data_IF_297984220131
#
_entry.id   IF_297984220131
#
_cell.length_a   1.000
_cell.length_b   1.000
_cell.length_c   1.000
_cell.angle_alpha   90.00
_cell.angle_beta   90.00
_cell.angle_gamma   90.00
#
_symmetry.space_group_name_H-M   'P 1'
#
loop_
_entity.id
_entity.type
_entity.pdbx_description
1 polymer ?
#
# COMPACT_ATOMS: atom_id res chain seq x y z
N UNK A 1 12.73 21.85 -19.37
CA UNK A 1 12.48 20.46 -18.61
C UNK A 1 13.48 20.95 -16.88
N UNK A 2 13.44 20.21 -16.57
CA UNK A 2 13.67 20.63 -15.13
C UNK A 2 14.81 19.78 -14.54
N UNK A 3 16.32 20.44 -14.20
CA UNK A 3 17.16 18.94 -14.04
C UNK A 3 17.23 19.56 -12.53
N UNK A 4 17.51 18.08 -11.90
CA UNK A 4 18.38 18.47 -10.47
C UNK A 4 19.45 19.38 -10.16
N UNK A 5 19.50 20.29 -9.76
CA UNK A 5 21.02 21.25 -9.36
C UNK A 5 22.08 20.64 -8.83
N UNK A 6 22.89 20.38 -9.33
CA UNK A 6 24.20 19.70 -9.16
C UNK A 6 25.12 20.47 -8.34
N UNK A 7 25.58 20.13 -6.93
CA UNK A 7 26.93 20.47 -6.24
C UNK A 7 27.53 19.90 -6.21
N UNK A 8 28.88 20.44 -6.00
CA UNK A 8 30.49 20.00 -5.91
C UNK A 8 30.62 19.86 -4.44
N UNK A 9 30.43 18.52 -3.96
CA UNK A 9 30.63 18.13 -2.51
C UNK A 9 32.30 17.28 -2.40
N UNK A 10 33.26 17.81 -1.94
CA UNK A 10 34.39 17.04 -1.65
C UNK A 10 34.97 16.55 -2.68
N UNK A 11 34.77 16.78 -4.38
CA UNK A 11 34.89 15.97 -5.40
C UNK A 11 33.88 15.58 -5.82
N UNK A 12 32.84 15.39 -5.15
CA UNK A 12 31.47 14.30 -5.89
C UNK A 12 30.44 15.12 -6.08
N UNK A 13 29.51 14.53 -7.18
CA UNK A 13 28.02 15.29 -7.47
C UNK A 13 27.51 15.19 -5.71
N UNK A 14 26.66 16.36 -5.92
CA UNK A 14 25.99 16.35 -4.92
C UNK A 14 24.60 16.91 -4.45
N UNK A 15 23.22 16.29 -4.48
CA UNK A 15 22.14 17.31 -4.65
C UNK A 15 21.56 17.85 -3.13
N UNK A 16 21.15 19.09 -3.29
CA UNK A 16 20.39 19.76 -2.49
C UNK A 16 19.66 19.43 -2.02
N UNK A 17 19.11 18.61 -1.12
CA UNK A 17 17.41 18.04 -0.12
C UNK A 17 17.11 18.70 0.60
N UNK A 18 15.95 19.03 0.32
CA UNK A 18 14.88 19.67 1.36
C UNK A 18 13.68 18.98 1.87
N UNK A 19 13.93 18.54 3.00
CA UNK A 19 12.44 17.76 3.72
C UNK A 19 11.32 18.90 4.00
N UNK A 20 10.12 18.14 4.26
CA UNK A 20 8.56 19.54 4.15
C UNK A 20 8.77 19.14 5.79
N UNK A 21 9.52 18.79 6.91
CA UNK A 21 9.94 19.42 8.16
C UNK A 21 10.69 20.69 7.81
N UNK A 22 11.40 20.82 6.82
CA UNK A 22 12.27 22.11 6.65
C UNK A 22 13.64 21.84 7.24
N UNK A 23 14.01 21.01 7.26
CA UNK A 23 15.33 20.13 7.52
C UNK A 23 15.91 19.95 5.69
N UNK A 24 17.42 20.30 6.19
CA UNK A 24 17.96 20.60 4.79
C UNK A 24 19.93 20.26 4.74
N UNK A 25 19.56 18.83 3.73
CA UNK A 25 21.46 18.85 3.61
C UNK A 25 21.41 18.31 2.31
N UNK A 26 22.74 17.89 1.95
CA UNK A 26 23.35 17.35 0.91
C UNK A 26 23.47 15.87 0.60
N UNK A 27 23.70 15.48 -0.04
CA UNK A 27 22.86 13.87 -0.20
C UNK A 27 23.76 13.56 -1.70
N UNK A 28 25.03 12.49 -1.66
CA UNK A 28 25.57 12.22 -2.50
C UNK A 28 26.12 11.10 -3.09
N UNK A 29 25.19 10.65 -4.23
CA UNK A 29 24.31 9.58 -4.96
C UNK A 29 23.40 9.57 -5.93
N UNK A 30 22.82 8.92 -6.81
CA UNK A 30 22.06 8.91 -7.54
C UNK A 30 20.35 8.80 -6.65
N UNK A 31 19.83 10.01 -7.07
CA UNK A 31 18.02 10.39 -6.87
C UNK A 31 17.05 10.03 -7.96
N UNK A 32 16.03 9.50 -7.30
CA UNK A 32 14.91 9.30 -8.41
C UNK A 32 13.94 10.02 -7.41
N UNK A 33 13.40 11.00 -8.93
CA UNK A 33 12.23 11.94 -8.91
C UNK A 33 11.32 11.79 -9.64
N UNK A 34 10.24 12.42 -9.26
CA UNK A 34 9.08 12.88 -10.06
C UNK A 34 9.42 13.92 -11.06
N UNK A 35 9.30 13.76 -12.39
CA UNK A 35 9.27 14.73 -13.30
C UNK A 35 7.74 15.47 -13.30
N UNK A 36 6.56 15.04 -13.56
CA UNK A 36 5.48 15.85 -13.61
C UNK A 36 4.78 16.99 -12.63
N UNK A 37 5.66 17.14 -11.24
CA UNK A 37 5.28 17.59 -10.21
C UNK A 37 6.35 19.19 -10.06
N UNK A 38 6.24 19.88 -10.24
CA UNK A 38 7.24 21.30 -9.83
C UNK A 38 6.57 21.80 -8.84
N UNK A 39 7.66 22.22 -7.73
CA UNK A 39 7.07 22.86 -6.34
C UNK A 39 7.93 24.01 -6.74
N UNK A 40 7.53 25.67 -6.08
CA UNK A 40 8.17 26.62 -5.88
C UNK A 40 7.84 26.83 -4.81
N UNK A 41 9.11 27.81 -3.88
CA UNK A 41 8.99 28.73 -3.37
C UNK A 41 8.81 30.30 -3.32
N UNK A 42 8.75 30.81 -2.32
CA UNK A 42 8.79 32.00 -1.81
C UNK A 42 9.43 33.18 -2.27
N UNK A 43 10.88 32.32 -3.03
CA UNK A 43 12.10 33.08 -3.60
C UNK A 43 12.47 32.66 -4.71
N UNK A 44 11.43 31.87 -5.43
CA UNK A 44 10.88 31.54 -6.98
C UNK A 44 11.95 30.55 -7.30
N UNK A 45 12.56 29.61 -6.09
CA UNK A 45 13.25 28.56 -6.61
C UNK A 45 12.30 27.48 -6.96
N UNK A 46 12.82 26.11 -7.49
CA UNK A 46 12.43 24.97 -8.14
C UNK A 46 12.53 23.92 -7.42
N UNK A 47 11.31 23.00 -7.43
CA UNK A 47 11.84 21.49 -6.47
C UNK A 47 11.18 20.83 -7.08
N UNK A 48 11.50 19.40 -7.14
CA UNK A 48 10.93 17.77 -7.47
C UNK A 48 11.13 16.89 -6.64
N UNK A 49 10.10 16.29 -6.37
CA UNK A 49 9.96 15.77 -5.14
C UNK A 49 10.52 14.30 -5.75
N UNK A 50 11.41 13.93 -4.10
CA UNK A 50 12.12 12.50 -4.05
C UNK A 50 11.15 11.69 -4.18
N UNK A 51 11.41 10.43 -4.74
CA UNK A 51 11.23 9.41 -4.26
C UNK A 51 12.19 8.60 -3.49
N UNK A 52 11.66 8.53 -2.36
CA UNK A 52 11.81 8.01 -1.07
C UNK A 52 11.87 7.26 -0.07
N UNK A 53 12.27 6.05 0.10
CA UNK A 53 11.96 4.93 1.32
C UNK A 53 12.25 5.83 2.60
N UNK A 54 12.56 6.91 2.84
CA UNK A 54 13.15 7.67 4.20
C UNK A 54 11.72 7.46 5.02
N UNK A 55 11.71 6.62 6.32
CA UNK A 55 10.71 5.63 7.41
C UNK A 55 10.46 7.35 8.24
N UNK A 56 10.66 8.02 8.16
CA UNK A 56 10.15 9.58 9.25
C UNK A 56 9.26 9.64 8.71
N UNK A 57 8.29 9.96 7.47
CA UNK A 57 6.86 10.22 7.06
C UNK A 57 7.38 12.18 6.63
N UNK A 58 8.81 12.26 6.70
CA UNK A 58 8.98 13.43 5.77
C UNK A 58 8.98 13.25 4.23
N UNK A 59 8.76 14.18 3.37
CA UNK A 59 8.77 14.50 1.83
C UNK A 59 9.93 15.11 1.84
N UNK A 60 10.31 14.77 0.94
CA UNK A 60 11.63 15.25 0.66
C UNK A 60 12.05 15.72 -1.09
N UNK A 61 12.61 17.00 -1.37
CA UNK A 61 12.84 17.85 -2.57
C UNK A 61 14.10 18.22 -2.70
N UNK A 62 14.26 17.69 -4.76
CA UNK A 62 15.25 18.11 -4.73
C UNK A 62 15.27 19.44 -5.35
N UNK A 63 15.94 20.29 -5.60
CA UNK A 63 16.45 22.25 -5.77
C UNK A 63 16.47 21.92 -7.75
N UNK A 64 16.25 22.62 -8.59
CA UNK A 64 16.56 21.85 -10.08
C UNK A 64 16.79 23.05 -10.34
N UNK A 65 17.14 23.07 -11.38
CA UNK A 65 17.53 24.05 -12.48
C UNK A 65 16.83 24.16 -13.50
N UNK A 66 16.21 25.30 -14.55
CA UNK A 66 15.34 25.36 -15.62
C UNK A 66 16.87 25.36 -16.77
N UNK A 67 16.58 24.49 -17.91
CA UNK A 67 17.55 24.06 -18.72
C UNK A 67 17.48 25.42 -19.77
N UNK A 68 16.23 26.17 -19.95
CA UNK A 68 15.50 26.87 -21.05
C UNK A 68 14.63 27.80 -20.48
N UNK A 69 14.14 29.09 -20.42
CA UNK A 69 13.05 29.96 -20.19
C UNK A 69 12.22 28.99 -20.98
N UNK A 70 11.08 28.56 -20.50
CA UNK A 70 9.79 28.48 -20.32
C UNK A 70 9.39 28.95 -21.47
N UNK A 71 9.07 29.07 -23.09
CA UNK A 71 8.56 29.54 -23.75
C UNK A 71 6.99 29.46 -23.13
N UNK A 72 6.31 31.11 -22.98
CA UNK A 72 5.27 31.38 -22.63
C UNK A 72 4.12 30.72 -23.83
N UNK A 73 3.74 29.42 -23.71
CA UNK A 73 2.70 29.18 -24.50
C UNK A 73 1.48 29.53 -24.39
N UNK A 74 0.85 30.68 -25.10
CA UNK A 74 -0.49 31.52 -24.52
C UNK A 74 -1.66 30.49 -24.66
N UNK A 75 -1.88 30.34 -23.48
CA UNK A 75 -3.27 29.71 -23.19
C UNK A 75 -3.51 28.90 -22.17
N UNK A 76 -2.42 27.60 -21.83
CA UNK A 76 -2.88 26.90 -20.23
C UNK A 76 -1.64 27.40 -19.37
N UNK A 77 -2.21 27.36 -18.34
CA UNK A 77 -1.82 27.37 -16.85
C UNK A 77 -1.14 26.44 -16.41
N UNK A 78 0.44 26.05 -16.26
CA UNK A 78 0.55 24.60 -15.94
C UNK A 78 -0.70 24.01 -14.59
N UNK A 79 -0.88 23.13 -14.50
CA UNK A 79 -1.99 22.42 -13.14
C UNK A 79 -0.89 22.74 -12.20
N UNK A 80 -1.65 23.40 -11.15
CA UNK A 80 -1.22 23.91 -10.28
C UNK A 80 0.17 23.77 -9.68
N UNK A 81 0.67 25.16 -9.62
CA UNK A 81 1.88 25.24 -9.08
C UNK A 81 1.49 25.59 -7.39
N UNK A 82 1.83 24.14 -6.71
CA UNK A 82 1.85 24.59 -5.46
C UNK A 82 2.86 24.98 -4.44
N UNK A 83 2.05 26.14 -3.80
CA UNK A 83 3.26 27.06 -3.05
C UNK A 83 3.37 26.04 -1.56
N UNK A 84 5.01 25.34 -1.79
CA UNK A 84 5.71 24.95 -1.23
C UNK A 84 6.19 25.73 0.29
N UNK A 85 5.58 26.95 0.59
CA UNK A 85 5.89 27.90 1.07
C UNK A 85 5.74 27.64 2.42
N UNK A 86 3.96 27.00 3.04
CA UNK A 86 3.21 26.49 3.78
C UNK A 86 4.56 25.09 4.67
N UNK A 87 5.27 24.74 3.90
CA UNK A 87 6.05 23.47 4.33
C UNK A 87 7.98 23.95 4.48
N UNK A 88 7.88 25.33 3.83
CA UNK A 88 9.38 25.45 3.72
C UNK A 88 9.44 26.82 4.99
N UNK A 89 8.44 26.63 6.54
CA UNK A 89 8.92 27.45 7.45
C UNK A 89 9.32 27.21 8.55
N UNK A 90 11.08 26.57 8.00
CA UNK A 90 11.41 27.12 9.67
C UNK A 90 13.25 26.97 9.28
N UNK A 91 13.82 27.72 8.46
CA UNK A 91 15.38 28.07 8.50
C UNK A 91 15.89 29.50 8.21
N UNK A 92 15.90 30.78 8.97
CA UNK A 92 16.61 31.77 8.30
C UNK A 92 17.28 31.81 7.03
N UNK A 93 17.38 31.77 5.90
CA UNK A 93 18.19 31.40 4.72
C UNK A 93 18.92 32.52 4.88
N UNK A 94 20.49 32.30 5.25
CA UNK A 94 21.23 33.21 4.83
C UNK A 94 22.52 32.13 3.46
N UNK A 95 22.08 33.14 2.59
CA UNK A 95 22.76 32.37 1.11
C UNK A 95 24.19 32.33 1.15
N UNK A 96 24.94 32.98 2.52
CA UNK A 96 26.00 33.43 2.46
C UNK A 96 27.04 32.14 3.67
N UNK A 97 26.40 31.35 4.22
CA UNK A 97 26.65 30.24 4.84
C UNK A 97 26.15 28.84 4.19
N UNK A 98 26.66 28.70 2.87
CA UNK A 98 26.74 27.09 2.96
C UNK A 98 27.99 26.45 3.53
N UNK A 99 28.25 25.13 3.74
CA UNK A 99 29.74 24.74 4.22
C UNK A 99 31.15 24.54 3.13
N UNK A 100 31.95 25.13 3.97
CA UNK A 100 32.90 25.63 3.00
C UNK A 100 33.52 24.69 2.07
N UNK A 101 33.06 23.74 2.01
CA UNK A 101 33.32 22.25 1.01
C UNK A 101 32.54 22.46 -0.09
N UNK A 102 30.90 23.07 -0.27
CA UNK A 102 30.41 23.28 -0.90
C UNK A 102 30.15 24.50 -2.57
N UNK A 103 30.32 23.97 -3.53
CA UNK A 103 30.64 24.99 -4.46
C UNK A 103 29.36 24.33 -5.64
N UNK A 104 29.02 25.53 -5.81
CA UNK A 104 27.63 25.33 -6.89
C UNK A 104 28.71 25.27 -8.18
N UNK A 105 28.33 24.08 -8.79
CA UNK A 105 28.82 23.85 -10.42
C UNK A 105 27.99 24.51 -11.54
N UNK A 106 28.31 25.49 -11.57
CA UNK A 106 26.93 26.51 -12.93
C UNK A 106 27.53 25.51 -13.96
N UNK A 107 26.60 24.68 -14.79
CA UNK A 107 26.13 24.69 -16.40
C UNK A 107 26.89 23.23 -16.65
N UNK A 108 27.02 21.86 -15.61
CA UNK A 108 27.30 21.05 -16.51
C UNK A 108 26.44 20.27 -16.37
N UNK A 109 25.96 19.96 -17.66
CA UNK A 109 25.02 19.62 -18.86
C UNK A 109 25.52 17.63 -18.20
N UNK A 110 24.54 16.97 -18.27
CA UNK A 110 24.84 15.44 -17.78
C UNK A 110 24.76 14.99 -19.37
N UNK A 111 25.83 15.26 -19.88
CA UNK A 111 25.83 13.86 -21.20
C UNK A 111 26.05 12.39 -20.42
N UNK A 112 25.42 11.48 -20.69
CA UNK A 112 25.45 10.29 -20.28
C UNK A 112 26.76 9.29 -21.15
N UNK A 113 27.56 10.26 -21.09
CA UNK A 113 29.15 9.22 -21.18
C UNK A 113 29.02 8.43 -20.15
N UNK A 114 29.73 7.20 -20.24
CA UNK A 114 30.15 6.64 -18.69
C UNK A 114 31.79 7.25 -18.42
N UNK A 115 31.62 7.71 -17.05
CA UNK A 115 33.06 7.77 -17.04
C UNK A 115 33.78 6.56 -17.43
N UNK A 116 35.57 6.50 -17.62
CA UNK A 116 36.01 5.48 -17.24
C UNK A 116 36.84 5.22 -16.13
N UNK A 117 36.52 4.26 -15.83
CA UNK A 117 36.81 3.51 -13.91
C UNK A 117 38.67 4.10 -14.40
N UNK A 118 38.64 5.08 -13.08
CA UNK A 118 40.48 5.43 -12.83
C UNK A 118 41.08 4.12 -11.92
N UNK A 119 42.09 3.54 -12.64
CA UNK A 119 42.76 2.73 -11.89
C UNK A 119 43.13 3.12 -10.63
N UNK A 120 43.21 2.74 -9.53
CA UNK A 120 43.98 2.89 -8.32
C UNK A 120 45.08 1.90 -8.05
N UNK A 121 46.40 2.83 -8.38
CA UNK A 121 47.63 2.51 -7.85
C UNK A 121 47.87 1.82 -6.51
N UNK A 122 48.15 0.14 -6.86
CA UNK A 122 48.89 -0.27 -5.68
C UNK A 122 50.04 0.38 -4.72
N UNK A 123 49.58 0.81 -3.42
CA UNK A 123 50.55 1.07 -2.47
C UNK A 123 51.24 -0.09 -2.14
N UNK A 124 52.09 -0.61 -2.40
CA UNK A 124 52.91 -1.31 -1.99
C UNK A 124 53.71 -0.92 -0.30
N UNK A 125 53.03 -1.74 0.55
CA UNK A 125 53.26 -1.95 2.52
C UNK A 125 54.29 -2.67 2.35
N UNK A 126 55.66 -2.25 2.93
CA UNK A 126 56.79 -2.54 3.16
C UNK A 126 56.50 -3.32 4.37
N UNK A 127 56.21 -4.62 5.22
CA UNK A 127 56.99 -5.29 6.28
C UNK A 127 58.09 -4.79 6.81
N UNK A 128 58.17 -4.18 7.88
CA UNK A 128 58.82 -4.17 8.86
C UNK A 128 59.04 -4.03 10.03
N UNK A 129 58.66 -5.04 10.50
CA UNK A 129 58.55 -5.48 12.18
C UNK A 129 59.93 -5.68 13.13
N UNK A 130 60.34 -4.73 13.60
CA UNK A 130 62.09 -4.73 14.17
C UNK A 130 61.51 -4.69 15.63
N UNK A 131 61.76 -5.82 16.27
CA UNK A 131 62.17 -6.14 17.81
C UNK A 131 62.99 -4.86 18.81
N UNK A 132 62.05 -4.92 19.61
CA UNK A 132 62.52 -3.85 20.77
C UNK A 132 62.26 -4.13 22.39
N UNK A 133 63.12 -4.69 22.92
CA UNK A 133 63.48 -5.19 24.87
C UNK A 133 62.20 -4.77 25.62
N UNK A 134 61.92 -5.20 26.94
CA UNK A 134 61.87 -4.73 27.76
C UNK A 134 61.21 -3.46 28.28
N UNK A 135 60.29 -3.74 29.86
CA UNK A 135 60.65 -2.44 30.06
C UNK A 135 60.23 -3.37 32.05
N UNK A 136 60.81 -3.16 32.42
CA UNK A 136 60.98 -3.06 34.19
C UNK A 136 60.22 -3.57 35.02
N UNK A 137 59.51 -4.31 35.98
CA UNK A 137 58.78 -4.35 37.13
C UNK A 137 58.72 -2.91 38.24
N UNK A 138 58.47 -2.11 38.43
CA UNK A 138 58.35 -1.64 39.58
C UNK A 138 56.79 -1.37 39.97
N UNK A 139 56.75 -1.13 41.79
CA UNK A 139 56.07 -1.57 42.17
C UNK A 139 54.85 -0.78 42.98
N UNK A 140 54.00 -1.63 42.93
CA UNK A 140 52.70 -1.67 43.67
C UNK A 140 52.15 -0.25 44.81
N UNK A 141 51.12 0.07 44.57
CA UNK A 141 50.40 0.81 45.70
C UNK A 141 49.10 1.02 46.30
N UNK A 142 49.06 0.04 47.31
CA UNK A 142 48.33 0.32 48.39
C UNK A 142 46.71 0.14 48.11
N UNK A 143 45.99 -0.57 48.95
CA UNK A 143 44.89 -0.51 49.50
C UNK A 143 43.75 0.85 49.64
N UNK A 144 42.25 -0.33 49.23
CA UNK A 144 41.57 0.75 49.58
C UNK A 144 40.49 0.12 50.24
N UNK A 145 40.09 0.97 51.28
CA UNK A 145 39.09 0.09 52.67
C UNK A 145 37.75 -0.39 52.27
N UNK A 146 37.40 -1.66 52.97
CA UNK A 146 36.26 -2.16 52.78
C UNK A 146 34.78 -1.30 53.03
N UNK A 147 34.06 -1.44 51.97
CA UNK A 147 32.73 -0.83 52.45
C UNK A 147 32.29 -1.91 53.49
N UNK A 148 31.97 -2.24 54.53
CA UNK A 148 30.65 -3.14 54.73
C UNK A 148 29.46 -2.62 54.41
N UNK A 149 29.06 -3.70 53.66
CA UNK A 149 27.77 -3.34 52.97
C UNK A 149 26.90 -4.48 54.07
N UNK A 150 25.93 -3.52 54.86
CA UNK A 150 24.72 -3.64 55.64
C UNK A 150 23.62 -4.57 55.06
N UNK A 151 23.68 -5.91 55.27
CA UNK A 151 22.68 -6.28 54.77
C UNK A 151 21.26 -6.17 55.44
N UNK A 152 20.12 -5.89 55.02
CA UNK A 152 18.94 -5.50 55.72
C UNK A 152 18.13 -6.97 55.93
N UNK A 153 17.35 -6.70 56.76
CA UNK A 153 16.70 -8.16 57.38
C UNK A 153 15.98 -8.94 56.19
N UNK A 154 15.86 -10.41 56.38
CA UNK A 154 15.54 -11.16 55.77
C UNK A 154 13.80 -11.06 56.40
N UNK A 155 13.00 -10.78 55.59
CA UNK A 155 11.46 -10.62 55.58
C UNK A 155 11.20 -12.17 55.44
N UNK A 156 10.60 -12.57 56.43
CA UNK A 156 10.17 -14.31 56.11
C UNK A 156 8.88 -13.96 54.71
N UNK A 157 8.69 -14.71 53.44
CA UNK A 157 7.97 -14.63 53.07
C UNK A 157 7.43 -16.37 53.07
N UNK A 158 6.15 -16.35 53.48
CA UNK A 158 5.41 -17.73 53.45
C UNK A 158 5.69 -18.68 51.89
N UNK A 159 6.38 -19.79 52.45
CA UNK A 159 6.08 -20.71 51.11
C UNK A 159 5.01 -21.20 50.62
N UNK A 160 4.23 -20.65 49.52
CA UNK A 160 3.34 -21.26 48.24
C UNK A 160 3.72 -22.22 48.08
N UNK A 161 3.12 -23.40 48.70
CA UNK A 161 3.54 -24.55 47.66
C UNK A 161 2.64 -24.59 45.69
N UNK A 162 3.83 -24.61 45.29
CA UNK A 162 3.74 -24.88 44.23
C UNK A 162 3.08 -26.27 43.72
N UNK A 163 1.82 -26.22 43.56
CA UNK A 163 1.24 -27.35 42.91
C UNK A 163 1.24 -27.61 41.44
N UNK A 164 1.95 -28.21 41.19
CA UNK A 164 2.09 -29.16 40.05
C UNK A 164 1.13 -29.63 39.46
N UNK A 165 0.50 -28.43 38.98
CA UNK A 165 -0.67 -28.68 38.03
C UNK A 165 -0.67 -28.70 36.51
N UNK A 166 -0.41 -30.46 35.82
CA UNK A 166 -0.23 -29.92 34.63
C UNK A 166 -1.06 -29.16 33.77
N UNK A 167 -0.63 -28.25 32.97
CA UNK A 167 -1.98 -27.70 31.67
C UNK A 167 -3.19 -28.16 31.60
N UNK A 168 -3.72 -27.71 32.12
CA UNK A 168 -5.41 -28.92 31.69
C UNK A 168 -5.17 -28.36 30.18
N UNK A 169 -5.96 -29.88 29.30
CA UNK A 169 -5.75 -29.79 27.80
C UNK A 169 -7.02 -28.65 27.23
N UNK A 170 -6.66 -27.72 26.59
CA UNK A 170 -8.10 -26.57 26.60
C UNK A 170 -9.23 -27.23 26.07
N UNK A 171 -10.40 -26.69 26.24
CA UNK A 171 -11.44 -26.80 26.08
C UNK A 171 -11.34 -27.35 24.81
N UNK A 172 -11.86 -28.64 24.50
CA UNK A 172 -11.94 -28.85 23.40
C UNK A 172 -13.55 -27.51 22.53
N UNK A 173 -13.08 -26.70 21.48
CA UNK A 173 -13.48 -25.25 21.25
C UNK A 173 -15.10 -26.46 20.36
N UNK A 174 -16.01 -26.99 20.43
CA UNK A 174 -16.76 -27.50 19.28
C UNK A 174 -17.00 -25.92 18.81
N UNK A 175 -16.31 -26.43 17.58
CA UNK A 175 -17.08 -25.40 15.93
C UNK A 175 -18.68 -25.52 16.07
N UNK A 176 -19.12 -24.07 15.99
CA UNK A 176 -20.14 -23.88 15.65
C UNK A 176 -20.46 -24.69 14.04
N UNK A 177 -21.07 -25.66 14.61
CA UNK A 177 -21.26 -26.95 12.99
C UNK A 177 -21.43 -25.63 12.14
N UNK A 178 -20.89 -24.84 11.60
CA UNK A 178 -21.33 -24.44 9.91
C UNK A 178 -22.51 -25.32 9.40
N UNK A 179 -23.78 -25.15 10.12
CA UNK A 179 -24.53 -26.17 9.05
C UNK A 179 -24.29 -26.26 7.34
N UNK A 180 -23.79 -26.66 7.21
CA UNK A 180 -23.38 -27.38 5.91
C UNK A 180 -24.83 -27.09 5.55
N UNK A 181 -25.68 -26.37 4.78
CA UNK A 181 -26.80 -26.15 4.42
C UNK A 181 -27.07 -28.03 4.20
N UNK A 182 -27.59 -28.43 4.45
CA UNK A 182 -28.32 -30.06 4.14
C UNK A 182 -29.31 -29.26 3.19
N UNK A 183 -28.66 -28.84 1.74
CA UNK A 183 -29.70 -28.41 1.08
C UNK A 183 -31.18 -29.25 1.23
N UNK A 184 -32.09 -28.47 1.24
CA UNK A 184 -33.37 -29.45 2.46
C UNK A 184 -33.66 -30.26 1.12
N UNK A 185 -33.91 -31.88 1.15
CA UNK A 185 -34.02 -33.08 0.36
C UNK A 185 -34.74 -32.56 -0.90
N UNK A 186 -35.80 -31.90 -1.17
CA UNK A 186 -36.58 -31.12 -1.95
C UNK A 186 -35.63 -30.38 -3.12
N UNK A 187 -34.65 -29.86 -2.69
CA UNK A 187 -33.91 -29.08 -3.79
C UNK A 187 -33.07 -30.06 -4.83
N UNK A 188 -33.12 -31.57 -4.10
CA UNK A 188 -31.65 -32.33 -5.10
C UNK A 188 -32.84 -33.25 -5.55
N UNK A 189 -34.25 -33.35 -5.20
CA UNK A 189 -34.93 -33.90 -6.43
C UNK A 189 -35.42 -33.08 -7.40
N UNK A 190 -35.94 -31.38 -7.03
CA UNK A 190 -36.05 -30.30 -7.91
C UNK A 190 -34.63 -29.98 -9.08
N UNK A 191 -33.30 -30.42 -8.55
CA UNK A 191 -31.89 -30.38 -9.80
C UNK A 191 -32.08 -31.65 -10.60
N UNK A 192 -32.76 -32.87 -10.01
CA UNK A 192 -32.31 -33.85 -10.99
C UNK A 192 -33.98 -33.96 -11.66
N UNK A 193 -34.88 -33.22 -11.90
CA UNK A 193 -36.06 -33.01 -12.17
C UNK A 193 -35.95 -32.57 -13.63
N UNK A 194 -34.66 -31.28 -13.61
CA UNK A 194 -34.86 -30.01 -13.92
C UNK A 194 -34.01 -30.77 -15.23
N UNK A 195 -32.87 -31.92 -14.78
CA UNK A 195 -31.75 -32.23 -15.79
C UNK A 195 -32.74 -33.29 -16.24
N UNK A 196 -33.53 -33.91 -16.06
CA UNK A 196 -34.44 -34.61 -16.98
C UNK A 196 -35.28 -34.24 -18.17
N UNK A 197 -36.03 -33.06 -17.27
CA UNK A 197 -36.49 -32.11 -18.23
C UNK A 197 -35.58 -31.63 -19.40
N UNK A 198 -34.65 -31.19 -19.37
CA UNK A 198 -33.34 -30.82 -20.11
C UNK A 198 -33.05 -31.92 -21.12
N UNK A 199 -32.49 -33.43 -20.53
CA UNK A 199 -32.34 -34.52 -21.41
C UNK A 199 -33.31 -34.72 -22.32
N UNK A 200 -34.70 -34.74 -21.82
CA UNK A 200 -35.76 -35.23 -22.31
C UNK A 200 -35.89 -34.00 -23.44
N UNK A 201 -36.01 -32.91 -23.59
CA UNK A 201 -36.13 -31.71 -24.48
C UNK A 201 -35.15 -31.68 -25.29
N UNK A 202 -33.88 -32.04 -25.11
CA UNK A 202 -32.84 -32.48 -25.99
C UNK A 202 -32.75 -33.81 -26.98
N UNK A 203 -33.67 -34.64 -26.36
CA UNK A 203 -33.25 -35.94 -26.82
C UNK A 203 -34.95 -35.72 -28.47
N UNK A 204 -35.93 -34.69 -27.68
CA UNK A 204 -36.75 -34.62 -28.76
C UNK A 204 -36.53 -34.26 -29.90
N UNK A 205 -34.93 -32.44 -29.73
CA UNK A 205 -34.81 -32.30 -30.56
C UNK A 205 -34.24 -32.93 -31.25
N UNK A 206 -33.40 -33.67 -31.06
CA UNK A 206 -32.94 -34.91 -32.28
C UNK A 206 -33.66 -35.66 -32.80
N UNK A 207 -34.63 -36.52 -32.46
CA UNK A 207 -35.73 -37.52 -32.81
C UNK A 207 -36.59 -36.43 -33.67
N UNK A 208 -36.89 -34.98 -33.76
CA UNK A 208 -38.15 -34.49 -34.30
C UNK A 208 -37.27 -33.20 -34.87
N UNK A 209 -36.75 -32.73 -35.42
CA UNK A 209 -36.44 -31.46 -35.62
C UNK A 209 -37.57 -30.22 -36.61
N UNK A 210 -38.27 -30.96 -37.02
CA UNK A 210 -39.69 -30.30 -37.69
C UNK A 210 -40.91 -30.08 -36.78
N UNK A 211 -40.67 -30.21 -35.47
CA UNK A 211 -42.20 -29.72 -35.03
C UNK A 211 -42.32 -28.34 -33.93
N UNK A 212 -40.91 -27.68 -34.27
CA UNK A 212 -40.57 -26.38 -33.55
C UNK A 212 -41.12 -24.81 -34.52
N UNK A 213 -41.31 -25.20 -35.96
CA UNK A 213 -41.47 -23.87 -36.70
C UNK A 213 -42.78 -23.40 -36.27
N UNK A 214 -43.31 -23.72 -35.75
CA UNK A 214 -44.93 -23.40 -35.48
C UNK A 214 -45.45 -22.01 -34.35
N UNK A 215 -44.10 -21.83 -33.40
CA UNK A 215 -44.58 -21.10 -32.16
C UNK A 215 -44.02 -19.77 -32.54
N UNK A 216 -43.39 -18.96 -33.70
CA UNK A 216 -43.48 -17.56 -33.38
C UNK A 216 -44.06 -16.88 -34.81
N UNK A 217 -45.66 -16.65 -35.01
CA UNK A 217 -46.48 -16.19 -35.57
C UNK A 217 -48.17 -15.88 -34.97
N UNK A 218 -47.89 -14.87 -34.14
CA UNK A 218 -49.18 -13.84 -33.94
C UNK A 218 -48.80 -12.96 -33.34
N UNK A 219 -48.80 -11.51 -33.76
CA UNK A 219 -49.42 -11.02 -34.95
C UNK A 219 -50.21 -9.68 -34.42
N UNK A 220 -49.73 -8.54 -34.38
CA UNK A 220 -50.29 -7.03 -33.83
C UNK A 220 -50.37 -6.21 -34.82
N UNK A 221 -51.37 -6.50 -35.74
CA UNK A 221 -51.65 -5.35 -37.01
C UNK A 221 -51.50 -3.67 -36.72
N UNK A 222 -50.91 -3.01 -37.88
CA UNK A 222 -51.09 -1.45 -37.91
C UNK A 222 -52.14 -0.86 -38.02
N UNK A 223 -52.39 0.46 -37.30
CA UNK A 223 -53.36 1.52 -37.85
C UNK A 223 -52.52 2.42 -38.75
N UNK A 224 -53.24 2.77 -39.70
CA UNK A 224 -52.68 4.06 -40.72
C UNK A 224 -53.07 5.49 -40.10
N UNK A 225 -52.23 6.04 -39.57
CA UNK A 225 -52.87 7.56 -39.09
C UNK A 225 -52.06 8.23 -40.20
N UNK A 226 -53.51 9.31 -40.57
CA UNK A 226 -52.91 10.39 -41.46
C UNK A 226 -51.86 11.04 -41.11
N UNK A 227 -50.47 11.11 -42.34
CA UNK A 227 -49.35 11.63 -41.90
C UNK A 227 -49.48 13.25 -42.99
N UNK A 228 -49.70 14.64 -42.04
CA UNK A 228 -49.85 15.67 -42.41
C UNK A 228 -48.33 16.33 -43.16
N UNK A 229 -48.01 16.24 -44.62
CA UNK A 229 -46.57 16.60 -45.02
C UNK A 229 -45.54 17.90 -44.50
N UNK A 230 -45.80 18.42 -43.78
CA UNK A 230 -44.51 19.46 -43.87
C UNK A 230 -43.78 19.57 -44.20
N UNK A 231 -43.37 20.14 -45.40
CA UNK A 231 -41.94 20.19 -45.87
C UNK A 231 -40.96 20.89 -45.16
N UNK A 232 -39.93 19.92 -45.12
CA UNK A 232 -38.42 19.55 -43.66
C UNK A 232 -38.01 21.11 -44.06
N UNK A 233 -37.64 21.25 -43.48
CA UNK A 233 -36.52 22.76 -43.28
C UNK A 233 -35.40 21.66 -42.77
N UNK A 234 -34.47 22.39 -43.62
CA UNK A 234 -33.09 21.71 -43.75
C UNK A 234 -32.78 21.51 -42.33
N UNK A 235 -32.75 20.12 -41.81
CA UNK A 235 -31.87 19.71 -40.75
C UNK A 235 -30.53 19.32 -40.56
N UNK A 236 -29.44 21.15 -40.35
CA UNK A 236 -28.59 20.64 -40.03
C UNK A 236 -28.01 19.59 -39.53
N UNK A 237 -26.75 19.26 -40.51
CA UNK A 237 -26.33 17.53 -40.02
C UNK A 237 -25.76 17.75 -38.22
N UNK A 238 -26.55 17.04 -37.54
CA UNK A 238 -25.72 17.36 -36.08
C UNK A 238 -24.06 17.39 -35.97
N UNK A 239 -23.71 18.17 -35.97
CA UNK A 239 -21.60 18.03 -35.75
C UNK A 239 -22.11 16.98 -34.57
N UNK A 240 -21.21 15.78 -35.27
CA UNK A 240 -21.11 15.31 -33.88
C UNK A 240 -19.84 15.33 -32.94
N UNK A 241 -19.94 15.95 -31.85
CA UNK A 241 -19.73 15.63 -30.76
C UNK A 241 -18.24 15.47 -30.81
N UNK A 242 -17.02 15.85 -31.03
CA UNK A 242 -15.86 14.74 -30.98
C UNK A 242 -16.24 13.91 -29.47
N UNK A 243 -16.44 12.74 -29.71
CA UNK A 243 -16.12 12.01 -28.61
C UNK A 243 -14.87 12.17 -27.56
N UNK A 244 -14.74 12.43 -26.15
CA UNK A 244 -13.76 12.94 -25.99
C UNK A 244 -13.15 10.97 -25.57
N UNK A 245 -11.69 10.69 -25.86
CA UNK A 245 -11.93 9.43 -25.62
C UNK A 245 -10.84 9.42 -24.28
N UNK A 246 -11.20 8.80 -23.41
CA UNK A 246 -11.21 8.99 -22.14
C UNK A 246 -9.46 8.77 -21.67
N UNK A 247 -9.13 9.79 -21.41
CA UNK A 247 -7.97 10.15 -20.38
C UNK A 247 -7.47 8.91 -19.68
N UNK A 248 -6.35 8.04 -20.15
CA UNK A 248 -5.76 7.11 -19.32
C UNK A 248 -4.90 7.82 -17.83
N UNK A 249 -5.34 7.51 -16.66
CA UNK A 249 -5.27 7.51 -15.68
C UNK A 249 -3.25 7.43 -15.62
N UNK A 250 -1.93 7.79 -15.52
CA UNK A 250 -0.88 6.76 -14.71
C UNK A 250 -1.55 5.99 -13.98
N UNK A 251 -0.39 4.92 -13.34
CA UNK A 251 -0.52 4.18 -12.55
C UNK A 251 -0.20 4.94 -11.11
N UNK A 252 1.06 5.88 -10.74
CA UNK A 252 1.32 6.44 -10.26
C UNK A 252 -0.06 7.66 -9.69
N UNK A 253 -0.46 7.88 -10.78
CA UNK A 253 -1.71 8.99 -10.18
C UNK A 253 -2.94 8.48 -8.98
N UNK A 254 -3.33 7.20 -9.67
CA UNK A 254 -3.70 5.77 -9.06
C UNK A 254 -3.59 5.56 -8.38
N UNK A 255 -2.44 4.94 -7.77
CA UNK A 255 -2.06 4.80 -6.50
C UNK A 255 -1.55 6.15 -5.25
N UNK A 256 -1.85 7.10 -5.52
CA UNK A 256 -1.52 8.62 -5.19
C UNK A 256 -3.38 9.01 -4.74
N UNK A 257 -4.05 8.28 -5.65
CA UNK A 257 -5.30 9.10 -5.50
C UNK A 257 -6.06 7.70 -4.10
N UNK A 258 -5.62 6.60 -4.15
CA UNK A 258 -5.97 4.95 -3.59
C UNK A 258 -5.11 5.47 -1.91
N UNK A 259 -4.29 6.30 -1.73
CA UNK A 259 -3.34 6.97 -0.35
C UNK A 259 -4.65 8.19 -0.19
N UNK A 260 -5.21 8.84 -0.43
CA UNK A 260 -5.69 10.05 0.25
C UNK A 260 -7.27 9.35 0.15
N UNK A 261 -7.62 8.25 -0.31
CA UNK A 261 -8.83 7.59 -0.51
C UNK A 261 -9.58 6.53 0.98
N UNK A 262 -8.28 6.62 1.59
CA UNK A 262 -7.85 5.49 3.20
C UNK A 262 -8.41 6.64 4.48
N UNK A 263 -9.78 6.71 5.07
CA UNK A 263 -9.94 7.62 5.78
C UNK A 263 -10.51 6.65 6.82
N UNK A 264 -9.77 6.28 7.97
CA UNK A 264 -9.76 5.49 9.21
C UNK A 264 -10.57 6.16 10.71
N UNK A 265 -10.64 7.41 10.23
CA UNK A 265 -11.19 8.94 10.97
C UNK A 265 -12.84 8.96 10.63
N UNK A 266 -13.28 8.71 9.76
CA UNK A 266 -14.81 8.90 9.35
C UNK A 266 -15.79 7.93 10.04
N UNK A 267 -16.83 8.68 10.73
CA UNK A 267 -17.59 7.93 12.02
C UNK A 267 -18.20 6.90 11.57
N UNK A 268 -18.71 7.09 10.09
CA UNK A 268 -19.62 5.74 9.57
C UNK A 268 -18.65 4.42 9.46
N UNK A 269 -17.20 4.37 9.14
CA UNK A 269 -16.14 3.65 8.70
C UNK A 269 -16.19 3.32 10.59
N UNK A 270 -15.99 3.83 11.69
CA UNK A 270 -15.74 3.50 13.00
C UNK A 270 -16.87 2.92 13.59
N UNK A 271 -17.88 3.21 13.11
CA UNK A 271 -19.44 2.72 13.23
C UNK A 271 -19.64 1.11 12.89
N UNK A 272 -18.79 1.10 11.78
CA UNK A 272 -19.06 0.13 11.48
C UNK A 272 -18.11 -1.01 12.16
N UNK A 273 -17.20 -0.93 12.04
CA UNK A 273 -16.28 -1.42 12.22
C UNK A 273 -16.20 -2.19 14.27
N UNK A 274 -16.35 -0.83 15.15
CA UNK A 274 -17.61 -1.66 16.34
C UNK A 274 -18.97 -2.18 16.31
N UNK A 275 -19.70 -2.27 15.46
CA UNK A 275 -20.47 -2.85 15.41
C UNK A 275 -20.33 -4.48 14.43
N UNK A 276 -19.32 -4.53 14.08
CA UNK A 276 -18.53 -5.87 13.37
C UNK A 276 -17.67 -7.10 13.78
N UNK A 277 -17.19 -5.91 15.46
CA UNK A 277 -16.69 -7.18 15.69
C UNK A 277 -17.16 -8.06 16.73
N UNK A 278 -16.74 -9.83 16.53
CA UNK A 278 -17.20 -10.39 17.91
C UNK A 278 -17.24 -9.98 19.35
N UNK A 279 -18.27 -10.34 20.36
CA UNK A 279 -18.00 -10.30 21.80
C UNK A 279 -16.81 -10.93 22.46
N UNK A 280 -16.68 -12.11 21.73
CA UNK A 280 -14.91 -13.06 21.95
C UNK A 280 -14.01 -12.11 21.95
N UNK A 281 -14.25 -11.36 20.57
CA UNK A 281 -12.88 -10.71 19.99
C UNK A 281 -12.46 -9.05 21.24
N UNK A 282 -13.95 -8.75 21.41
CA UNK A 282 -13.92 -7.57 22.47
C UNK A 282 -13.90 -8.14 23.31
N UNK A 283 -13.97 -8.86 24.41
CA UNK A 283 -13.64 -9.58 25.65
C UNK A 283 -12.08 -9.75 25.64
N UNK A 284 -11.94 -10.43 24.90
CA UNK A 284 -10.22 -10.77 24.51
C UNK A 284 -9.13 -9.30 24.24
N UNK A 285 -10.05 -8.42 23.95
CA UNK A 285 -9.03 -7.23 23.66
C UNK A 285 -8.28 -8.15 22.17
N UNK A 286 -8.41 -8.53 21.77
CA UNK A 286 -7.28 -9.03 20.21
C UNK A 286 -7.73 -8.66 19.80
N UNK A 287 -6.95 -7.39 18.86
CA UNK A 287 -7.15 -6.42 18.00
C UNK A 287 -6.81 -7.36 16.48
N UNK A 288 -5.77 -8.50 16.80
CA UNK A 288 -6.15 -9.63 15.01
C UNK A 288 -7.28 -9.89 15.25
N UNK A 289 -7.81 -10.59 15.85
CA UNK A 289 -9.38 -10.83 16.23
C UNK A 289 -10.05 -10.50 15.40
N UNK A 290 -9.97 -8.92 16.40
CA UNK A 290 -11.34 -8.09 15.89
C UNK A 290 -10.92 -7.99 14.32
N UNK A 291 -9.99 -7.36 13.53
CA UNK A 291 -9.73 -6.71 11.96
C UNK A 291 -10.35 -7.93 11.48
N UNK A 292 -10.05 -9.22 11.81
CA UNK A 292 -10.42 -10.57 11.08
C UNK A 292 -11.89 -11.20 10.99
N UNK A 293 -12.66 -10.57 12.26
CA UNK A 293 -14.09 -10.24 12.60
C UNK A 293 -14.71 -9.33 11.00
N UNK A 294 -13.99 -8.48 11.27
CA UNK A 294 -14.54 -7.33 10.54
C UNK A 294 -14.16 -7.92 8.96
N UNK A 295 -13.00 -8.54 8.61
CA UNK A 295 -12.56 -8.69 7.57
C UNK A 295 -13.43 -10.13 6.88
N UNK A 296 -14.21 -10.83 7.73
CA UNK A 296 -14.77 -11.99 7.33
C UNK A 296 -16.43 -11.74 7.19
N UNK A 297 -16.76 -10.38 7.62
CA UNK A 297 -18.34 -9.80 7.80
C UNK A 297 -18.47 -9.08 6.11
N UNK A 298 -17.14 -8.47 6.07
CA UNK A 298 -16.94 -7.69 5.02
C UNK A 298 -16.88 -8.49 3.67
N UNK A 299 -16.48 -9.58 3.68
CA UNK A 299 -16.45 -10.55 2.85
C UNK A 299 -17.72 -11.32 2.31
N UNK A 300 -18.15 -11.32 3.68
CA UNK A 300 -19.36 -12.66 3.00
C UNK A 300 -20.02 -11.33 2.45
N UNK A 301 -20.67 -10.15 3.26
CA UNK A 301 -21.64 -8.25 2.30
C UNK A 301 -20.75 -8.32 1.22
N UNK A 302 -20.00 -8.39 0.56
CA UNK A 302 -19.28 -7.45 -0.62
C UNK A 302 -19.84 -8.35 -1.84
N UNK A 303 -20.11 -7.44 -2.35
CA UNK A 303 -20.33 -7.73 -4.36
C UNK A 303 -19.62 -7.00 -4.78
N UNK A 304 -18.72 -7.95 -5.38
CA UNK A 304 -17.85 -7.47 -6.53
C UNK A 304 -18.22 -6.60 -7.80
N UNK A 305 -18.20 -5.35 -8.36
CA UNK A 305 -18.47 -4.70 -9.43
C UNK A 305 -17.08 -5.47 -10.55
N UNK A 306 -17.86 -5.07 -11.58
CA UNK A 306 -17.02 -4.89 -12.79
C UNK A 306 -15.55 -4.21 -12.65
N UNK A 307 -14.32 -4.19 -12.83
CA UNK A 307 -13.06 -3.36 -12.68
C UNK A 307 -13.28 -2.16 -13.91
N UNK A 308 -13.45 -0.88 -13.39
CA UNK A 308 -13.02 0.20 -14.07
C UNK A 308 -11.80 0.72 -13.93
N UNK A 309 -12.09 1.97 -14.69
CA UNK A 309 -11.33 3.15 -14.47
C UNK A 309 -11.54 4.69 -13.63
N UNK A 310 -12.88 3.73 -12.69
CA UNK A 310 -13.55 4.74 -12.09
C UNK A 310 -11.95 5.05 -10.34
N UNK A 311 -12.67 6.12 -10.31
CA UNK A 311 -11.91 5.99 -8.67
C UNK A 311 -11.93 5.28 -7.58
N UNK A 312 -11.37 4.71 -6.37
CA UNK A 312 -12.04 4.15 -5.34
C UNK A 312 -13.44 5.28 -4.94
N UNK A 313 -14.16 4.71 -4.36
CA UNK A 313 -15.33 5.14 -3.33
C UNK A 313 -14.72 5.12 -2.54
N UNK A 314 -15.44 6.56 -1.55
CA UNK A 314 -15.32 7.16 -0.53
C UNK A 314 -15.59 6.19 0.58
N UNK A 315 -15.00 5.53 1.47
CA UNK A 315 -15.08 4.86 3.02
C UNK A 315 -16.53 4.35 3.39
N UNK A 316 -16.92 5.74 3.56
CA UNK A 316 -18.08 6.03 4.36
C UNK A 316 -19.29 5.91 3.59
N UNK A 317 -19.29 5.76 2.20
CA UNK A 317 -20.19 5.28 1.37
C UNK A 317 -20.23 3.49 1.00
N UNK A 318 -18.90 3.49 0.75
CA UNK A 318 -18.52 1.53 0.42
C UNK A 318 -19.04 0.93 1.56
N UNK A 319 -18.79 1.87 2.70
CA UNK A 319 -19.39 0.68 3.77
C UNK A 319 -21.04 0.41 4.25
N UNK A 320 -21.67 1.61 3.10
CA UNK A 320 -22.94 1.25 3.41
C UNK A 320 -23.42 0.02 2.06
N UNK A 321 -22.68 0.54 1.13
CA UNK A 321 -23.30 -0.09 -0.10
C UNK A 321 -22.51 -1.80 -0.16
N UNK A 322 -21.51 -1.78 0.33
CA UNK A 322 -20.85 -3.11 0.42
C UNK A 322 -20.72 -3.58 -1.27
N UNK A 323 -20.27 -2.99 -2.01
CA UNK A 323 -20.01 -3.02 -3.02
C UNK A 323 -18.74 -1.89 -3.98
N UNK A 324 -18.26 -2.61 -5.04
CA UNK A 324 -17.20 -2.28 -5.45
C UNK A 324 -16.34 -3.03 -6.12
N UNK A 325 -15.32 -2.34 -6.61
CA UNK A 325 -13.80 -3.00 -7.57
C UNK A 325 -12.70 -3.59 -6.13
N UNK A 326 -11.80 -3.94 -6.81
CA UNK A 326 -10.55 -4.02 -5.71
C UNK A 326 -9.97 -2.94 -5.20
N UNK A 327 -10.38 -2.00 -5.64
CA UNK A 327 -9.95 -0.43 -5.28
C UNK A 327 -10.79 0.02 -3.77
N UNK A 328 -12.03 -0.34 -4.11
CA UNK A 328 -12.95 -0.20 -3.30
C UNK A 328 -12.87 -1.16 -2.00
N UNK A 329 -12.60 -2.65 -2.31
CA UNK A 329 -12.49 -3.18 -1.15
C UNK A 329 -11.02 -3.06 -0.51
N UNK A 330 -9.99 -3.00 -1.66
CA UNK A 330 -8.86 -1.92 -0.46
C UNK A 330 -8.68 -0.93 0.17
N UNK A 331 -9.54 0.26 -0.18
CA UNK A 331 -9.71 1.11 0.16
C UNK A 331 -10.55 1.37 1.73
N UNK A 332 -11.39 0.18 1.92
CA UNK A 332 -12.82 0.03 2.74
C UNK A 332 -11.79 -0.60 3.96
N UNK A 333 -10.93 -2.01 3.35
CA UNK A 333 -10.12 -2.31 4.26
C UNK A 333 -9.24 -1.88 5.36
N UNK A 334 -8.25 -1.14 4.41
CA UNK A 334 -7.45 -0.09 4.83
C UNK A 334 -8.34 0.32 6.16
N UNK A 335 -9.25 1.67 5.77
CA UNK A 335 -9.32 2.43 6.17
C UNK A 335 -10.25 1.78 7.74
N UNK A 336 -10.54 0.80 7.91
CA UNK A 336 -11.61 -0.24 9.05
C UNK A 336 -10.26 -0.52 9.69
N UNK A 337 -9.21 -1.12 9.27
CA UNK A 337 -7.50 -1.39 9.82
C UNK A 337 -7.20 -0.76 10.56
N UNK A 338 -7.23 0.69 10.11
CA UNK A 338 -6.73 2.72 10.71
C UNK A 338 -7.58 2.74 11.30
N UNK A 339 -8.69 2.05 11.37
CA UNK A 339 -9.98 2.90 12.76
C UNK A 339 -10.07 1.80 13.85
N UNK A 340 -9.10 0.69 14.18
CA UNK A 340 -8.95 -0.25 14.86
C UNK A 340 -7.37 0.20 15.32
N UNK A 341 -6.64 1.52 14.65
CA UNK A 341 -5.12 1.70 15.44
C UNK A 341 -4.11 0.85 14.84
N UNK A 342 -4.79 -0.11 13.71
CA UNK A 342 -3.48 -0.67 12.66
C UNK A 342 -2.84 -0.07 11.90
N UNK A 343 -1.45 -0.15 11.70
CA UNK A 343 -0.63 0.53 10.12
C UNK A 343 -1.42 -0.40 9.38
N UNK A 344 -1.14 0.17 8.35
CA UNK A 344 -2.14 -0.76 6.85
C UNK A 344 -1.87 0.02 6.12
N UNK A 345 -1.72 -0.29 4.81
CA UNK A 345 -1.27 -0.05 3.45
C UNK A 345 -1.99 -1.10 2.00
N UNK A 346 -2.47 -0.19 1.04
CA UNK A 346 -2.80 -1.23 -0.07
C UNK A 346 -1.60 -1.32 -0.47
N UNK A 347 -1.49 -2.90 -1.05
CA UNK A 347 -0.83 -3.20 -2.05
C UNK A 347 -1.08 -3.07 -3.82
N UNK A 348 -0.38 -2.94 -4.46
CA UNK A 348 -0.55 -3.00 -5.60
C UNK A 348 0.56 -3.64 -6.61
N UNK A 349 -0.17 -4.58 -7.03
CA UNK A 349 0.26 -5.61 -8.13
C UNK A 349 0.38 -5.88 -9.03
N UNK A 350 1.54 -6.18 -9.69
CA UNK A 350 1.09 -6.78 -11.35
C UNK A 350 1.48 -8.54 -11.90
N UNK A 351 0.66 -8.19 -11.95
CA UNK A 351 0.44 -9.70 -12.18
C UNK A 351 0.35 -10.33 -14.11
N UNK A 352 0.56 -11.38 -14.27
CA UNK A 352 0.06 -11.60 -15.83
C UNK A 352 -1.32 -11.16 -16.10
N UNK A 353 -2.23 -11.21 -14.97
CA UNK A 353 -3.78 -10.93 -15.41
C UNK A 353 -4.09 -9.34 -15.19
N UNK A 354 -2.98 -8.38 -14.94
CA UNK A 354 -3.14 -7.35 -14.48
C UNK A 354 -2.83 -7.04 -13.68
N UNK A 355 -3.47 -5.97 -13.21
CA UNK A 355 -3.36 -5.05 -11.89
C UNK A 355 -4.33 -5.73 -10.73
N UNK A 356 -3.72 -6.19 -9.34
CA UNK A 356 -4.31 -6.87 -8.51
C UNK A 356 -4.29 -5.32 -7.20
N UNK A 357 -5.10 -4.77 -6.33
CA UNK A 357 -5.28 -4.38 -5.32
C UNK A 357 -5.16 -4.94 -4.03
N UNK A 358 -4.90 -5.26 -2.65
CA UNK A 358 -5.38 -5.88 -1.91
C UNK A 358 -4.43 -4.97 -0.34
N UNK A 359 -5.80 -5.16 0.56
CA UNK A 359 -5.43 -4.34 2.03
C UNK A 359 -4.30 -5.25 2.41
N UNK A 360 -2.99 -5.06 3.03
CA UNK A 360 -2.51 -5.36 3.83
C UNK A 360 -2.44 -4.52 5.66
N UNK A 361 -2.24 -5.03 6.73
CA UNK A 361 -2.00 -4.67 7.83
C UNK A 361 -0.65 -5.25 8.39
N UNK A 362 -0.19 -4.19 9.28
CA UNK A 362 0.88 -4.94 10.00
C UNK A 362 0.38 -5.52 11.18
N UNK A 363 1.05 -6.88 11.24
CA UNK A 363 0.61 -7.62 12.38
C UNK A 363 1.32 -8.00 13.81
N UNK A 364 2.86 -7.65 13.63
CA UNK A 364 3.92 -7.30 14.04
C UNK A 364 5.29 -7.33 13.86
N UNK A 365 6.14 -6.49 15.02
CA UNK A 365 7.33 -5.92 14.80
C UNK A 365 8.49 -7.09 15.00
N UNK A 366 8.27 -8.23 14.76
CA UNK A 366 8.77 -9.04 15.83
C UNK A 366 8.92 -10.47 15.17
N UNK A 367 10.19 -11.88 15.08
CA UNK A 367 9.45 -12.74 14.80
C UNK A 367 8.81 -13.67 15.81
N UNK A 368 8.78 -13.36 17.06
CA UNK A 368 7.83 -14.21 17.87
C UNK A 368 6.12 -13.99 18.02
N UNK A 369 6.03 -12.64 17.73
CA UNK A 369 4.52 -11.82 18.03
C UNK A 369 3.79 -12.16 16.29
N UNK A 370 4.64 -12.66 15.46
CA UNK A 370 4.69 -12.96 14.06
C UNK A 370 4.27 -14.50 14.00
N UNK A 371 4.96 -15.55 15.45
CA UNK A 371 4.63 -16.77 14.95
C UNK A 371 3.32 -17.02 15.51
N UNK A 372 2.60 -15.94 16.63
CA UNK A 372 1.73 -16.36 17.22
C UNK A 372 0.70 -15.79 16.32
N UNK A 373 0.69 -14.74 15.26
CA UNK A 373 -0.45 -14.53 14.41
C UNK A 373 -0.37 -15.52 13.45
N UNK A 374 0.81 -16.19 13.11
CA UNK A 374 0.78 -17.52 12.43
C UNK A 374 0.02 -19.05 12.78
N UNK A 375 0.18 -19.18 14.23
CA UNK A 375 -0.69 -19.76 14.88
C UNK A 375 -2.06 -19.38 14.85
N UNK A 376 -2.60 -18.14 15.42
CA UNK A 376 -3.83 -18.08 15.12
C UNK A 376 -4.66 -17.86 13.49
N UNK A 377 -3.97 -17.32 12.78
CA UNK A 377 -4.34 -17.98 11.24
C UNK A 377 -4.85 -19.36 11.17
N UNK A 378 -3.59 -20.34 11.12
CA UNK A 378 -3.91 -21.89 11.05
C UNK A 378 -4.59 -22.46 12.08
N UNK A 379 -5.28 -21.67 13.50
CA UNK A 379 -5.87 -21.92 14.48
C UNK A 379 -7.68 -21.79 13.50
N UNK A 380 -7.84 -20.44 13.08
CA UNK A 380 -8.59 -19.47 12.37
C UNK A 380 -9.03 -20.28 10.88
N UNK A 381 -8.08 -20.15 10.05
CA UNK A 381 -8.79 -20.67 8.66
C UNK A 381 -7.77 -21.84 8.32
N UNK A 382 -6.72 -22.08 8.49
CA UNK A 382 -5.50 -23.48 8.37
C UNK A 382 -5.27 -22.97 7.42
N UNK A 383 -4.50 -21.32 7.39
CA UNK A 383 -3.43 -21.26 6.74
C UNK A 383 -2.51 -21.54 7.31
N UNK A 384 -0.95 -22.92 7.10
CA UNK A 384 0.02 -22.80 7.92
C UNK A 384 1.09 -22.18 7.28
N UNK A 385 1.30 -21.14 5.87
CA UNK A 385 2.43 -20.19 5.51
C UNK A 385 1.49 -18.82 4.63
N UNK A 386 1.33 -17.77 5.68
CA UNK A 386 0.36 -16.75 5.28
C UNK A 386 1.78 -16.06 4.28
N UNK A 387 1.34 -15.83 3.18
CA UNK A 387 1.94 -14.74 2.02
C UNK A 387 2.28 -13.78 3.15
N UNK A 388 2.90 -13.06 3.40
CA UNK A 388 3.76 -11.66 4.36
C UNK A 388 4.92 -10.89 3.44
N UNK A 389 4.69 -9.69 3.63
CA UNK A 389 6.12 -9.10 3.61
C UNK A 389 7.07 -8.56 4.77
N UNK A 390 7.84 -8.69 4.48
CA UNK A 390 8.78 -8.62 5.66
C UNK A 390 9.58 -7.48 5.31
N UNK A 391 9.57 -6.49 6.09
CA UNK A 391 10.37 -5.36 6.47
C UNK A 391 11.93 -5.57 7.31
N UNK A 392 12.31 -4.33 7.51
CA UNK A 392 13.58 -4.33 8.52
C UNK A 392 13.27 -4.66 10.12
N UNK A 393 12.04 -4.78 10.24
CA UNK A 393 11.49 -5.30 11.57
C UNK A 393 9.68 -5.39 11.28
N UNK A 394 9.44 -5.72 9.97
CA UNK A 394 7.57 -5.65 10.11
C UNK A 394 6.90 -6.60 8.99
N UNK A 395 6.17 -7.11 9.69
CA UNK A 395 5.26 -8.94 9.34
C UNK A 395 4.16 -7.99 8.66
N UNK A 396 3.76 -8.09 7.71
CA UNK A 396 2.67 -7.76 6.80
C UNK A 396 1.71 -8.71 6.56
N UNK A 397 0.17 -8.69 6.58
CA UNK A 397 -0.47 -9.87 6.33
C UNK A 397 -1.35 -8.92 5.47
N UNK A 398 -1.75 -9.73 4.02
CA UNK A 398 -2.47 -9.29 3.43
C UNK A 398 -3.71 -9.57 3.88
N UNK A 399 -4.95 -9.08 3.67
CA UNK A 399 -6.56 -9.15 3.81
C UNK A 399 -7.05 -9.58 2.48
N UNK A 400 -6.39 -10.23 1.60
CA UNK A 400 -7.35 -10.63 -0.29
C UNK A 400 -8.83 -11.14 0.52
N UNK A 401 -9.86 -10.38 -0.13
CA UNK A 401 -11.10 -11.34 -0.22
C UNK A 401 -11.46 -12.33 -0.20
N UNK A 402 -10.31 -13.23 -0.91
CA UNK A 402 -10.76 -14.50 -0.92
C UNK A 402 -10.28 -15.21 0.41
N UNK A 403 -9.15 -15.09 1.07
CA UNK A 403 -8.22 -15.48 2.32
C UNK A 403 -7.51 -14.87 2.31
N UNK A 404 -7.13 -13.99 3.74
CA UNK A 404 -6.31 -13.51 3.94
C UNK A 404 -4.60 -14.37 4.62
N UNK A 405 -3.80 -13.45 3.94
CA UNK A 405 -2.58 -14.14 4.14
C UNK A 405 -2.48 -15.12 2.49
N UNK A 406 -3.39 -14.59 1.82
CA UNK A 406 -3.57 -15.54 0.35
C UNK A 406 -2.05 -15.25 -0.28
N UNK A 407 -1.28 -16.30 -1.40
CA UNK A 407 0.09 -15.79 -2.13
C UNK A 407 -0.66 -15.36 -3.22
N UNK A 408 0.13 -14.27 -3.25
CA UNK A 408 0.08 -13.52 -4.70
C UNK A 408 1.16 -13.79 -5.46
N UNK A 409 0.97 -14.11 -7.21
CA UNK A 409 2.36 -13.94 -8.01
C UNK A 409 1.88 -12.71 -8.65
N UNK A 410 3.65 -12.44 -8.00
CA UNK A 410 3.65 -11.36 -8.93
C UNK A 410 5.03 -10.72 -9.75
N UNK A 411 5.08 -9.84 -10.80
CA UNK A 411 6.02 -9.54 -11.17
C UNK A 411 6.92 -8.39 -10.32
N UNK A 412 6.24 -7.71 -10.06
CA UNK A 412 7.00 -6.63 -9.27
C UNK A 412 5.21 -6.04 -8.27
N UNK A 413 5.84 -5.28 -7.35
CA UNK A 413 4.40 -4.52 -5.97
C UNK A 413 4.90 -3.70 -6.00
N UNK A 414 3.72 -2.54 -5.55
CA UNK A 414 4.11 -1.22 -4.54
C UNK A 414 3.45 -1.08 -3.46
N UNK A 415 3.89 -0.75 -2.43
CA UNK A 415 2.63 -0.64 -1.12
C UNK A 415 2.46 1.14 -1.20
N UNK A 416 1.27 1.05 -1.31
CA UNK A 416 0.93 2.39 -1.19
C UNK A 416 0.58 2.48 0.25
N UNK A 417 1.18 3.89 1.38
CA UNK A 417 0.50 4.07 2.44
C UNK A 417 -0.09 5.29 2.60
N UNK A 418 -1.33 5.19 3.72
CA UNK A 418 -2.29 6.49 3.99
C UNK A 418 -1.86 7.65 3.75
N UNK A 419 -0.28 7.59 4.11
CA UNK A 419 0.54 9.06 4.47
C UNK A 419 1.06 9.70 2.76
N UNK A 420 0.76 8.95 1.78
CA UNK A 420 0.83 9.61 0.62
C UNK A 420 2.06 9.21 0.02
N UNK A 421 3.03 8.21 0.26
CA UNK A 421 4.17 7.81 -0.29
C UNK A 421 3.95 6.23 -0.71
N UNK A 422 5.13 5.74 -1.84
CA UNK A 422 5.12 4.73 -1.94
C UNK A 422 6.22 3.89 -2.22
N UNK A 423 6.13 2.79 -2.06
CA UNK A 423 7.68 1.94 -1.50
C UNK A 423 6.97 0.84 -2.70
N UNK A 424 8.19 0.66 -3.49
CA UNK A 424 8.43 -0.44 -4.12
C UNK A 424 8.81 -1.68 -3.18
N UNK A 425 8.14 -3.13 -3.35
CA UNK A 425 7.77 -3.84 -2.24
C UNK A 425 9.40 -5.09 -3.28
N UNK A 426 10.28 -5.57 -2.25
CA UNK A 426 10.99 -6.58 -2.40
C UNK A 426 9.96 -7.98 -3.14
N UNK A 427 9.84 -8.30 -4.56
CA UNK A 427 8.64 -9.57 -4.72
C UNK A 427 9.80 -10.72 -4.25
N UNK A 428 9.31 -11.69 -2.96
CA UNK A 428 10.47 -12.71 -2.68
C UNK A 428 10.30 -13.96 -3.84
N UNK A 429 11.75 -14.05 -4.30
CA UNK A 429 11.79 -15.10 -5.58
C UNK A 429 12.24 -16.12 -4.70
#
# INVERSE_FOLDING_TARGET
>A
MFVPKIYDRNGLDAYRIVGSDGSEFFYEGEIEHVNDQVFKDEQGKMYLPLITNLRDGTKYYVEVEVEAPLIKTSGEEPEEEKNIASLILASPRNVDNYPEDITATAGRQITGEERPLQETKDVETEDNITHVQGFEKGPIPQEVPEIEERVPDAVVRPEESISENAPEKPPDYERPERSRGRMPSFMIVGFVAIIIIIVAISSAYILKPDMIKGYMSTGATTTPSATITATPVPTADPTVSPTEEPVSMSIYDTMMLLSSAIDGSDGSVKAYADNSISQDSTDSGNKLAAILDIYEKVCADWSMAEPGNQLPGHPAVTVKTMNGDMKDYSVLMCSLAKSLGFESRIVVSFTDEGQKFYPEIMVASDETTFDNVKNYLYSRYRIDRPYVHTGDSEYWINLEIDSPGAVINSSEEYAVYPEGYIVKLMTGS
#
